data_IF_780785220367
#
_entry.id   IF_780785220367
#
_cell.length_a   1.000
_cell.length_b   1.000
_cell.length_c   1.000
_cell.angle_alpha   90.00
_cell.angle_beta   90.00
_cell.angle_gamma   90.00
#
_symmetry.space_group_name_H-M   'P 1'
#
loop_
_entity.id
_entity.type
_entity.pdbx_description
1 polymer ?
#
# COMPACT_ATOMS: atom_id res chain seq x y z
N UNK A 1 -53.59 -2.12 -9.21
CA UNK A 1 -53.32 -2.87 -7.69
C UNK A 1 -51.54 -2.78 -7.64
N UNK A 2 -51.18 -2.17 -6.49
CA UNK A 2 -49.45 -2.61 -6.61
C UNK A 2 -49.33 -3.71 -6.26
N UNK A 3 -48.50 -4.20 -6.83
CA UNK A 3 -47.88 -5.58 -6.79
C UNK A 3 -46.76 -5.08 -5.46
N UNK A 4 -46.85 -5.74 -4.54
CA UNK A 4 -46.08 -6.17 -3.46
C UNK A 4 -44.54 -6.22 -3.34
N UNK A 5 -44.02 -5.60 -2.63
CA UNK A 5 -42.52 -6.46 -2.86
C UNK A 5 -42.47 -7.81 -2.62
N UNK A 6 -43.50 -8.15 -1.97
CA UNK A 6 -43.30 -9.66 -1.00
C UNK A 6 -43.70 -10.25 -2.39
N UNK A 7 -44.54 -9.85 -3.27
CA UNK A 7 -45.17 -10.57 -5.16
C UNK A 7 -43.92 -10.50 -5.35
N UNK A 8 -42.29 -9.70 -5.91
CA UNK A 8 -41.29 -9.51 -6.93
C UNK A 8 -40.63 -10.20 -6.46
N UNK A 9 -40.44 -10.84 -5.00
CA UNK A 9 -39.40 -12.12 -4.33
C UNK A 9 -40.05 -13.21 -4.33
N UNK A 10 -40.93 -13.70 -4.66
CA UNK A 10 -41.56 -15.02 -4.58
C UNK A 10 -40.92 -15.90 -5.33
N UNK A 11 -40.18 -15.80 -6.53
CA UNK A 11 -39.07 -16.76 -6.85
C UNK A 11 -38.17 -17.72 -6.04
N UNK A 12 -37.76 -16.69 -4.87
CA UNK A 12 -36.87 -16.94 -3.93
C UNK A 12 -37.39 -17.99 -2.53
N UNK A 13 -38.55 -17.89 -2.72
CA UNK A 13 -39.48 -18.29 -1.73
C UNK A 13 -38.66 -20.00 -1.07
N UNK A 14 -38.72 -20.90 -2.40
CA UNK A 14 -38.02 -21.73 -2.43
C UNK A 14 -36.43 -22.65 -2.56
N UNK A 15 -36.16 -21.99 -1.81
CA UNK A 15 -34.69 -22.33 -1.91
C UNK A 15 -34.38 -23.59 -0.87
N UNK A 16 -33.34 -24.69 -1.42
CA UNK A 16 -33.45 -25.08 -0.62
C UNK A 16 -31.26 -25.60 -0.11
N UNK A 17 -30.95 -25.25 1.08
CA UNK A 17 -29.84 -25.28 1.00
C UNK A 17 -29.35 -26.52 2.04
N UNK A 18 -28.48 -27.33 1.57
CA UNK A 18 -28.02 -28.71 2.10
C UNK A 18 -27.38 -28.56 3.00
N UNK A 19 -26.57 -27.44 3.48
CA UNK A 19 -26.01 -26.97 4.46
C UNK A 19 -26.02 -25.69 5.34
N UNK A 20 -27.72 -26.01 5.81
CA UNK A 20 -28.70 -25.44 6.70
C UNK A 20 -27.73 -25.10 8.31
N UNK A 21 -27.26 -24.49 9.11
CA UNK A 21 -26.98 -24.51 10.17
C UNK A 21 -27.79 -24.35 10.91
N UNK A 22 -29.00 -23.44 10.65
CA UNK A 22 -30.27 -23.49 11.75
C UNK A 22 -30.86 -23.73 11.49
N UNK A 23 -31.07 -25.34 10.05
CA UNK A 23 -31.83 -26.37 10.69
C UNK A 23 -31.36 -27.55 10.90
N UNK A 24 -30.53 -27.27 12.21
CA UNK A 24 -30.56 -29.01 12.94
C UNK A 24 -30.76 -29.07 14.21
N UNK A 25 -31.78 -29.92 14.72
CA UNK A 25 -32.03 -29.76 15.82
C UNK A 25 -30.76 -30.47 17.23
N UNK A 26 -30.69 -29.85 18.44
CA UNK A 26 -29.62 -29.85 19.63
C UNK A 26 -29.16 -31.71 19.54
N UNK A 27 -29.86 -32.46 19.01
CA UNK A 27 -29.82 -34.25 19.59
C UNK A 27 -29.48 -34.98 18.31
N UNK A 28 -29.19 -34.11 16.96
CA UNK A 28 -28.52 -34.57 15.47
C UNK A 28 -27.58 -34.04 15.59
N UNK A 29 -26.27 -35.27 14.85
CA UNK A 29 -24.60 -34.59 14.14
C UNK A 29 -25.18 -33.68 13.49
N UNK A 30 -24.79 -32.43 12.93
CA UNK A 30 -24.84 -31.38 11.80
C UNK A 30 -23.84 -32.09 10.74
N UNK A 31 -22.67 -32.55 10.89
CA UNK A 31 -22.17 -33.09 9.71
C UNK A 31 -22.75 -34.36 8.79
N UNK A 32 -23.20 -35.34 9.99
CA UNK A 32 -23.91 -36.38 8.89
C UNK A 32 -25.36 -35.76 8.69
N UNK A 33 -26.01 -34.91 9.22
CA UNK A 33 -27.37 -34.61 8.99
C UNK A 33 -27.20 -33.75 7.57
N UNK A 34 -26.07 -33.30 7.43
CA UNK A 34 -25.75 -32.26 6.17
C UNK A 34 -25.50 -33.33 5.04
N UNK A 35 -24.35 -34.37 4.83
CA UNK A 35 -24.72 -35.14 4.01
C UNK A 35 -25.44 -36.26 3.79
N UNK A 36 -26.43 -36.09 4.56
CA UNK A 36 -27.82 -37.51 4.63
C UNK A 36 -29.08 -36.43 3.38
N UNK A 37 -29.06 -34.61 3.92
CA UNK A 37 -29.93 -33.79 3.36
C UNK A 37 -28.92 -34.20 1.69
N UNK A 38 -27.51 -33.69 1.50
CA UNK A 38 -27.08 -33.15 0.36
C UNK A 38 -27.59 -34.79 -0.37
N UNK A 39 -27.33 -35.95 -0.17
CA UNK A 39 -27.43 -36.97 -0.62
C UNK A 39 -28.95 -37.15 -1.05
N UNK A 40 -29.93 -37.57 -0.37
CA UNK A 40 -30.79 -37.30 -0.53
C UNK A 40 -31.90 -36.39 -1.76
N UNK A 41 -31.42 -35.00 -1.65
CA UNK A 41 -31.19 -33.77 -2.76
C UNK A 41 -31.18 -34.86 -4.01
N UNK A 42 -29.30 -35.15 -3.91
CA UNK A 42 -28.95 -35.71 -5.39
C UNK A 42 -29.81 -36.69 -5.87
N UNK A 43 -30.20 -37.62 -4.78
CA UNK A 43 -31.45 -38.73 -5.42
C UNK A 43 -32.09 -38.15 -6.03
N UNK A 44 -32.97 -37.24 -5.11
CA UNK A 44 -34.35 -36.99 -5.70
C UNK A 44 -34.37 -35.96 -7.30
N UNK A 45 -33.13 -35.13 -7.55
CA UNK A 45 -32.93 -34.54 -8.30
C UNK A 45 -32.43 -35.62 -9.85
N UNK A 46 -31.76 -36.97 -9.39
CA UNK A 46 -31.62 -37.91 -10.57
C UNK A 46 -33.14 -38.48 -10.63
N UNK A 47 -33.85 -38.65 -9.51
CA UNK A 47 -35.30 -39.45 -10.13
C UNK A 47 -36.05 -38.51 -10.63
N UNK A 48 -36.48 -37.72 -10.42
CA UNK A 48 -36.80 -35.97 -11.22
C UNK A 48 -36.29 -36.08 -12.61
N UNK A 49 -35.43 -35.97 -12.88
CA UNK A 49 -34.29 -36.10 -14.26
C UNK A 49 -35.17 -37.19 -15.13
N UNK A 50 -34.71 -38.57 -14.55
CA UNK A 50 -35.13 -39.88 -15.16
C UNK A 50 -36.35 -40.22 -15.45
N UNK A 51 -37.53 -39.30 -14.42
CA UNK A 51 -38.89 -39.05 -14.94
C UNK A 51 -39.20 -37.92 -16.24
N UNK A 52 -38.60 -36.79 -15.90
CA UNK A 52 -38.22 -36.14 -17.04
C UNK A 52 -38.41 -36.52 -18.39
N UNK A 53 -37.07 -37.38 -18.58
CA UNK A 53 -36.64 -37.92 -19.68
C UNK A 53 -37.51 -38.78 -21.01
N UNK A 54 -38.32 -39.37 -19.49
CA UNK A 54 -39.24 -40.89 -20.21
C UNK A 54 -40.34 -40.03 -20.54
N UNK A 55 -40.83 -38.72 -20.09
CA UNK A 55 -41.63 -38.51 -19.88
C UNK A 55 -41.66 -36.99 -21.93
N UNK A 56 -40.22 -36.77 -21.74
CA UNK A 56 -39.96 -36.39 -23.13
C UNK A 56 -40.16 -37.63 -23.77
N UNK A 57 -39.31 -38.53 -23.77
CA UNK A 57 -39.60 -39.58 -24.78
C UNK A 57 -40.68 -39.94 -25.13
N UNK A 58 -41.56 -40.25 -24.49
CA UNK A 58 -42.88 -40.50 -24.96
C UNK A 58 -44.18 -39.51 -25.44
N UNK A 59 -43.29 -38.21 -24.99
CA UNK A 59 -44.01 -37.56 -25.85
C UNK A 59 -43.13 -36.58 -27.40
N UNK A 60 -42.12 -37.13 -27.78
CA UNK A 60 -41.58 -37.52 -28.76
C UNK A 60 -42.55 -38.51 -29.86
N UNK A 61 -42.58 -39.93 -29.52
CA UNK A 61 -43.09 -40.65 -29.97
C UNK A 61 -44.74 -40.86 -30.21
N UNK A 62 -45.30 -39.91 -29.14
CA UNK A 62 -46.72 -39.45 -29.10
C UNK A 62 -46.95 -38.47 -30.33
N UNK A 63 -46.04 -37.68 -30.00
CA UNK A 63 -45.82 -36.30 -31.25
C UNK A 63 -45.48 -37.29 -32.69
N UNK A 64 -44.68 -38.03 -32.97
CA UNK A 64 -44.58 -39.14 -34.41
C UNK A 64 -45.91 -39.77 -34.52
N UNK A 65 -46.29 -40.68 -33.63
CA UNK A 65 -47.77 -41.18 -33.91
C UNK A 65 -49.24 -40.43 -34.29
N UNK A 66 -48.73 -39.19 -33.73
CA UNK A 66 -49.98 -37.82 -34.06
C UNK A 66 -49.67 -37.24 -35.64
N UNK A 67 -48.61 -37.60 -35.97
CA UNK A 67 -48.25 -37.18 -37.25
C UNK A 67 -48.78 -38.66 -38.56
N UNK A 68 -48.28 -39.61 -37.54
CA UNK A 68 -48.59 -40.77 -38.91
C UNK A 68 -50.86 -40.71 -38.94
N UNK A 69 -51.30 -41.33 -37.77
CA UNK A 69 -52.57 -40.81 -37.53
C UNK A 69 -53.21 -39.54 -38.53
N UNK A 70 -52.61 -38.29 -38.47
CA UNK A 70 -53.22 -37.01 -39.58
C UNK A 70 -52.67 -37.62 -40.79
N UNK A 71 -51.46 -38.11 -41.06
CA UNK A 71 -51.48 -38.28 -42.18
C UNK A 71 -52.23 -39.73 -43.18
N UNK A 72 -52.47 -40.49 -41.94
CA UNK A 72 -53.98 -41.38 -42.74
C UNK A 72 -55.05 -40.80 -43.02
N UNK A 73 -55.53 -39.77 -41.96
CA UNK A 73 -56.82 -39.83 -41.60
C UNK A 73 -56.87 -38.54 -43.41
N UNK A 74 -56.38 -37.40 -43.59
CA UNK A 74 -55.76 -36.57 -45.16
C UNK A 74 -56.21 -38.11 -45.91
N UNK A 75 -55.42 -39.66 -46.22
CA UNK A 75 -55.31 -39.99 -47.57
C UNK A 75 -56.64 -40.70 -47.24
N UNK A 76 -57.54 -40.89 -46.44
CA UNK A 76 -58.60 -41.47 -46.15
C UNK A 76 -59.91 -40.40 -46.28
N UNK A 77 -59.92 -38.79 -46.00
CA UNK A 77 -60.37 -37.99 -46.42
C UNK A 77 -60.71 -37.61 -47.79
N UNK A 78 -58.98 -37.91 -48.74
CA UNK A 78 -59.40 -38.02 -50.42
C UNK A 78 -60.03 -39.01 -50.86
N UNK A 79 -60.39 -39.95 -50.09
CA UNK A 79 -60.34 -41.50 -50.75
C UNK A 79 -61.64 -41.91 -50.71
N UNK A 80 -62.35 -41.25 -51.94
CA UNK A 80 -64.13 -41.91 -51.61
C UNK A 80 -64.93 -41.84 -50.69
N UNK A 81 -66.26 -41.02 -50.83
CA UNK A 81 -67.22 -40.96 -49.99
C UNK A 81 -68.48 -42.55 -49.51
N UNK A 82 -67.84 -43.43 -49.65
CA UNK A 82 -68.19 -44.39 -48.53
C UNK A 82 -68.79 -44.66 -47.43
N UNK A 83 -69.69 -44.69 -46.73
CA UNK A 83 -70.01 -44.73 -45.27
C UNK A 83 -69.22 -45.44 -43.97
N UNK A 84 -67.77 -46.83 -44.77
CA UNK A 84 -67.10 -47.06 -43.90
C UNK A 84 -65.87 -45.99 -44.01
N UNK A 85 -65.80 -45.60 -44.87
CA UNK A 85 -64.50 -44.62 -44.54
C UNK A 85 -64.70 -43.28 -44.19
N UNK A 86 -66.20 -43.21 -43.57
CA UNK A 86 -66.43 -42.05 -42.18
C UNK A 86 -66.44 -42.73 -40.81
N UNK A 87 -66.87 -43.59 -41.08
CA UNK A 87 -66.46 -44.70 -39.34
C UNK A 87 -65.04 -44.62 -39.40
N UNK A 88 -64.31 -44.52 -40.02
CA UNK A 88 -62.94 -45.36 -39.65
C UNK A 88 -61.98 -44.07 -39.59
N UNK A 89 -62.63 -42.44 -40.57
CA UNK A 89 -62.31 -41.79 -40.04
C UNK A 89 -62.83 -40.97 -38.48
N UNK A 90 -64.01 -41.53 -38.02
CA UNK A 90 -64.88 -40.97 -36.82
C UNK A 90 -63.39 -41.94 -35.76
N UNK A 91 -62.94 -42.99 -35.86
CA UNK A 91 -61.90 -44.07 -34.89
C UNK A 91 -61.14 -43.34 -35.08
N UNK A 92 -60.24 -42.88 -36.27
CA UNK A 92 -58.85 -42.08 -36.25
C UNK A 92 -58.70 -40.86 -35.56
N UNK A 93 -59.70 -40.35 -35.39
CA UNK A 93 -59.83 -38.94 -34.71
C UNK A 93 -60.57 -39.26 -33.16
N UNK A 94 -60.61 -40.06 -33.09
CA UNK A 94 -61.05 -40.53 -31.51
C UNK A 94 -59.47 -40.54 -31.04
N UNK A 95 -58.49 -41.66 -31.67
CA UNK A 95 -57.54 -41.98 -31.49
C UNK A 95 -56.18 -40.74 -31.09
N UNK A 96 -56.53 -39.92 -32.32
CA UNK A 96 -55.82 -38.70 -31.97
C UNK A 96 -56.31 -37.98 -30.81
N UNK A 97 -57.84 -37.43 -30.60
CA UNK A 97 -58.04 -36.99 -29.72
C UNK A 97 -57.28 -37.62 -28.09
N UNK A 98 -57.45 -38.52 -28.18
CA UNK A 98 -56.78 -39.69 -26.89
C UNK A 98 -55.40 -39.27 -26.93
N UNK A 99 -54.33 -39.53 -27.88
CA UNK A 99 -53.04 -39.04 -27.84
C UNK A 99 -52.89 -37.94 -27.57
N UNK A 100 -53.79 -36.92 -28.02
CA UNK A 100 -53.55 -35.23 -27.72
C UNK A 100 -53.66 -35.16 -26.01
N UNK A 101 -54.51 -35.89 -25.92
CA UNK A 101 -55.16 -35.39 -24.25
C UNK A 101 -54.14 -36.47 -23.23
N UNK A 102 -53.64 -37.05 -23.64
CA UNK A 102 -52.60 -38.08 -23.13
C UNK A 102 -51.10 -37.60 -23.01
N UNK A 103 -50.72 -36.61 -24.44
CA UNK A 103 -49.67 -35.38 -24.56
C UNK A 103 -49.83 -34.54 -23.45
N UNK A 104 -51.45 -33.54 -23.60
CA UNK A 104 -51.40 -32.55 -23.06
C UNK A 104 -51.15 -32.84 -21.16
N UNK A 105 -51.82 -34.27 -20.85
CA UNK A 105 -51.74 -34.59 -19.24
C UNK A 105 -49.76 -35.22 -18.90
N UNK A 106 -49.43 -34.92 -19.49
CA UNK A 106 -47.73 -35.55 -19.50
C UNK A 106 -46.87 -33.94 -19.41
N UNK A 107 -47.17 -33.34 -20.29
CA UNK A 107 -47.18 -31.94 -20.39
C UNK A 107 -47.40 -30.95 -19.10
N UNK A 108 -48.77 -30.90 -18.66
CA UNK A 108 -48.82 -30.34 -17.48
C UNK A 108 -48.16 -30.63 -16.58
N UNK A 109 -47.79 -31.98 -16.39
CA UNK A 109 -47.08 -33.09 -15.40
C UNK A 109 -45.70 -32.34 -14.91
N UNK A 110 -45.05 -32.37 -16.54
CA UNK A 110 -43.88 -31.43 -16.55
C UNK A 110 -43.46 -30.25 -16.18
N UNK A 111 -44.66 -29.46 -16.69
CA UNK A 111 -44.56 -28.09 -15.81
C UNK A 111 -44.57 -27.83 -14.48
N UNK A 112 -45.72 -28.87 -13.96
CA UNK A 112 -45.79 -29.12 -12.63
C UNK A 112 -44.50 -29.43 -11.65
N UNK A 113 -43.61 -30.14 -12.18
CA UNK A 113 -42.80 -30.39 -11.34
C UNK A 113 -41.55 -29.26 -11.42
N UNK A 114 -41.67 -28.42 -12.72
CA UNK A 114 -40.69 -27.46 -13.10
C UNK A 114 -40.84 -26.41 -12.07
N UNK A 115 -42.16 -26.12 -11.85
CA UNK A 115 -43.18 -25.02 -11.22
C UNK A 115 -42.77 -25.53 -9.68
N UNK A 116 -42.73 -26.47 -9.12
CA UNK A 116 -42.15 -27.19 -7.96
C UNK A 116 -40.71 -27.22 -7.64
N UNK A 117 -39.91 -27.51 -8.51
CA UNK A 117 -38.83 -27.49 -8.19
C UNK A 117 -37.98 -26.31 -7.09
N UNK A 118 -37.39 -26.96 -6.07
CA UNK A 118 -36.35 -26.22 -5.71
C UNK A 118 -35.67 -25.48 -5.86
N UNK A 119 -35.01 -24.25 -5.65
CA UNK A 119 -34.00 -23.61 -6.06
C UNK A 119 -32.73 -24.03 -5.40
N UNK A 120 -31.50 -24.81 -5.69
CA UNK A 120 -29.94 -24.80 -5.00
C UNK A 120 -28.97 -24.20 -5.70
N UNK A 121 -27.34 -24.46 -5.40
CA UNK A 121 -26.62 -24.30 -5.99
C UNK A 121 -26.13 -24.71 -7.45
N UNK A 122 -26.39 -25.47 -7.85
CA UNK A 122 -26.55 -25.80 -8.99
C UNK A 122 -27.86 -25.29 -9.90
N UNK A 123 -28.54 -25.16 -9.50
CA UNK A 123 -30.09 -24.16 -10.33
C UNK A 123 -29.90 -22.82 -10.34
N UNK A 124 -29.70 -22.07 -9.64
CA UNK A 124 -29.95 -20.33 -8.99
C UNK A 124 -28.69 -20.00 -9.97
N UNK A 125 -27.58 -20.44 -10.14
CA UNK A 125 -26.46 -19.46 -11.30
C UNK A 125 -25.76 -20.83 -11.63
N UNK A 126 -24.89 -20.63 -12.83
CA UNK A 126 -23.53 -21.08 -13.33
C UNK A 126 -22.97 -20.74 -13.25
N UNK A 127 -21.31 -20.78 -12.97
CA UNK A 127 -20.06 -20.21 -13.03
C UNK A 127 -19.76 -19.74 -14.54
N UNK A 128 -19.92 -18.25 -14.78
CA UNK A 128 -19.45 -17.84 -16.26
C UNK A 128 -17.97 -17.33 -16.19
N UNK A 129 -17.42 -16.86 -15.02
CA UNK A 129 -15.81 -16.88 -15.18
C UNK A 129 -15.01 -17.09 -13.83
N UNK A 130 -14.23 -17.84 -13.48
CA UNK A 130 -12.66 -18.10 -12.58
C UNK A 130 -11.67 -17.60 -12.74
N UNK A 131 -11.07 -17.18 -11.74
CA UNK A 131 -9.79 -16.61 -12.09
C UNK A 131 -9.38 -16.71 -10.76
N UNK A 132 -8.24 -17.54 -10.54
CA UNK A 132 -7.47 -17.92 -9.44
C UNK A 132 -6.13 -17.14 -9.83
N UNK A 133 -5.82 -16.50 -8.94
CA UNK A 133 -4.43 -15.17 -8.65
C UNK A 133 -3.77 -15.94 -7.63
N UNK A 134 -2.91 -16.93 -7.49
CA UNK A 134 -1.55 -17.09 -6.47
C UNK A 134 -0.56 -16.02 -6.77
N UNK A 135 -0.23 -15.39 -5.58
CA UNK A 135 0.77 -14.02 -5.41
C UNK A 135 1.98 -15.14 -5.15
N UNK A 136 2.13 -15.86 -6.06
CA UNK A 136 4.11 -16.42 -6.20
C UNK A 136 4.86 -15.39 -6.20
N UNK A 137 5.80 -15.02 -5.48
CA UNK A 137 7.05 -14.64 -5.39
C UNK A 137 7.86 -15.67 -6.24
N UNK A 138 7.75 -14.93 -7.85
CA UNK A 138 8.51 -15.19 -8.96
C UNK A 138 10.67 -14.50 -8.06
N UNK A 139 11.39 -15.21 -7.18
CA UNK A 139 12.37 -14.83 -6.85
C UNK A 139 12.82 -15.42 -5.76
N UNK A 140 12.01 -15.75 -4.43
CA UNK A 140 12.32 -16.45 -3.36
C UNK A 140 12.87 -17.75 -3.29
N UNK A 141 13.85 -17.60 -3.67
CA UNK A 141 15.02 -19.15 -3.48
C UNK A 141 15.03 -19.69 -1.71
N UNK A 142 14.41 -19.18 -1.05
CA UNK A 142 14.63 -19.71 0.69
C UNK A 142 14.14 -21.17 1.34
N UNK A 143 15.19 -21.77 0.97
CA UNK A 143 14.87 -23.11 1.83
C UNK A 143 14.70 -22.70 3.35
N UNK A 144 13.69 -22.70 3.81
CA UNK A 144 13.43 -22.62 5.38
C UNK A 144 14.41 -23.88 6.37
N UNK A 145 15.71 -23.21 7.13
CA UNK A 145 16.41 -23.85 7.87
C UNK A 145 15.31 -24.02 9.28
N UNK A 146 14.66 -25.27 9.63
CA UNK A 146 14.11 -25.46 10.90
C UNK A 146 14.19 -25.94 11.95
N UNK A 147 15.29 -24.98 12.50
CA UNK A 147 15.96 -24.56 13.85
C UNK A 147 16.42 -23.41 14.12
N UNK A 148 16.44 -22.24 14.96
CA UNK A 148 16.51 -21.00 15.90
C UNK A 148 17.97 -21.72 16.61
N UNK A 149 19.06 -21.69 15.94
CA UNK A 149 19.97 -21.93 17.17
C UNK A 149 20.67 -20.11 17.28
N UNK A 150 20.63 -20.11 18.51
CA UNK A 150 21.20 -18.99 18.96
C UNK A 150 22.93 -18.69 19.01
N UNK A 151 23.54 -18.09 18.35
CA UNK A 151 25.21 -17.64 18.88
C UNK A 151 25.24 -16.65 19.66
N UNK A 152 25.99 -16.24 20.55
CA UNK A 152 25.67 -15.10 21.17
C UNK A 152 27.27 -13.63 20.39
N UNK A 153 26.88 -13.12 20.72
CA UNK A 153 27.38 -11.55 20.05
C UNK A 153 29.53 -11.72 20.41
N UNK A 154 30.12 -11.10 19.27
CA UNK A 154 31.15 -10.94 19.28
C UNK A 154 31.89 -10.03 20.52
N UNK A 155 32.72 -10.19 21.40
CA UNK A 155 33.33 -9.19 22.17
C UNK A 155 34.69 -8.73 21.87
N UNK A 156 35.12 -7.79 21.69
CA UNK A 156 36.57 -7.68 21.40
C UNK A 156 37.52 -8.28 22.07
N UNK A 157 38.88 -8.30 21.49
CA UNK A 157 39.78 -8.88 22.24
C UNK A 157 40.66 -8.82 23.64
N UNK A 158 41.03 -10.08 24.24
CA UNK A 158 42.45 -10.09 24.81
C UNK A 158 43.22 -11.12 24.53
N UNK A 159 44.20 -11.50 24.59
CA UNK A 159 44.99 -12.32 24.68
C UNK A 159 45.35 -13.16 25.96
N UNK A 160 44.80 -14.49 26.25
CA UNK A 160 46.42 -14.79 27.02
C UNK A 160 45.54 -16.39 27.31
N UNK A 161 46.73 -17.68 26.60
CA UNK A 161 47.73 -18.55 27.56
C UNK A 161 47.03 -19.61 28.26
N UNK A 162 46.98 -21.12 27.27
CA UNK A 162 47.50 -22.03 27.29
C UNK A 162 46.41 -23.27 28.72
N UNK A 163 46.37 -24.48 28.77
CA UNK A 163 46.51 -25.51 29.77
C UNK A 163 45.71 -27.16 29.25
N UNK A 164 45.76 -27.94 28.02
CA UNK A 164 46.09 -28.99 28.45
C UNK A 164 44.87 -29.96 28.28
N UNK A 165 45.18 -31.51 28.09
CA UNK A 165 44.96 -32.51 28.29
C UNK A 165 43.61 -32.80 28.31
N UNK A 166 43.53 -34.19 27.12
CA UNK A 166 42.32 -34.84 26.88
C UNK A 166 42.34 -35.86 28.32
N UNK A 167 40.86 -36.92 28.42
CA UNK A 167 41.05 -38.17 28.20
C UNK A 167 39.64 -38.13 28.01
N UNK A 168 39.77 -40.17 27.29
CA UNK A 168 38.62 -41.05 27.60
C UNK A 168 37.21 -40.99 28.40
N UNK A 169 36.43 -41.95 27.95
CA UNK A 169 36.51 -43.07 27.38
C UNK A 169 35.27 -43.87 26.89
N UNK A 170 35.86 -44.64 26.15
CA UNK A 170 34.92 -46.21 25.36
C UNK A 170 34.41 -47.18 26.53
N UNK A 171 33.21 -47.73 26.35
CA UNK A 171 32.85 -48.76 26.18
C UNK A 171 31.49 -49.69 25.21
N UNK A 172 31.72 -50.69 24.75
CA UNK A 172 30.67 -50.83 24.21
C UNK A 172 29.93 -52.38 24.48
N UNK A 173 28.84 -53.22 23.70
CA UNK A 173 28.10 -54.56 24.16
C UNK A 173 26.28 -54.43 24.21
N UNK A 174 25.72 -55.10 23.87
CA UNK A 174 26.15 -56.14 22.61
C UNK A 174 24.98 -56.68 22.00
N UNK A 175 24.77 -56.91 21.01
CA UNK A 175 24.10 -57.78 19.76
C UNK A 175 22.64 -58.36 20.44
N UNK A 176 21.79 -58.93 19.83
CA UNK A 176 20.76 -59.64 19.33
C UNK A 176 19.92 -59.01 18.10
N UNK A 177 19.12 -59.69 17.30
CA UNK A 177 19.66 -60.58 16.45
C UNK A 177 19.04 -60.60 14.93
N UNK A 178 19.14 -60.59 14.05
CA UNK A 178 18.42 -61.16 12.54
C UNK A 178 16.77 -60.82 12.13
N UNK A 179 16.61 -60.38 10.99
CA UNK A 179 16.47 -61.53 9.71
C UNK A 179 16.61 -60.10 8.31
N UNK A 180 17.07 -61.39 7.30
CA UNK A 180 17.28 -60.86 6.15
C UNK A 180 16.17 -60.44 5.20
N UNK A 181 16.00 -59.32 3.74
CA UNK A 181 15.65 -60.68 2.21
C UNK A 181 16.36 -59.11 1.56
N UNK A 182 17.32 -59.39 0.51
CA UNK A 182 17.36 -58.89 -0.66
C UNK A 182 16.22 -58.84 -2.01
N UNK A 183 16.32 -57.59 -2.78
CA UNK A 183 16.30 -57.92 -4.05
C UNK A 183 16.11 -56.68 -4.73
N UNK A 184 16.45 -56.52 -5.90
CA UNK A 184 16.79 -55.11 -6.84
C UNK A 184 15.58 -55.28 -7.97
N UNK A 185 15.29 -53.94 -8.59
CA UNK A 185 15.61 -53.40 -9.56
C UNK A 185 14.34 -53.82 -10.88
N UNK A 186 14.32 -53.32 -11.73
CA UNK A 186 14.30 -51.52 -12.35
C UNK A 186 12.95 -51.61 -12.79
N UNK A 187 12.85 -50.42 -14.00
CA UNK A 187 11.74 -49.61 -15.32
C UNK A 187 11.12 -48.08 -14.08
N UNK A 188 11.25 -47.13 -15.16
CA UNK A 188 11.64 -46.57 -16.66
C UNK A 188 11.47 -45.34 -17.00
N UNK A 189 12.57 -44.65 -17.09
CA UNK A 189 12.58 -43.45 -18.09
C UNK A 189 12.99 -43.15 -19.02
N UNK A 190 11.91 -42.30 -20.31
CA UNK A 190 12.34 -42.13 -21.87
C UNK A 190 13.01 -40.71 -21.44
N UNK A 191 14.15 -40.43 -22.29
CA UNK A 191 15.32 -39.36 -22.60
C UNK A 191 14.50 -38.97 -24.09
N UNK A 192 14.68 -37.02 -24.37
CA UNK A 192 15.20 -36.59 -25.80
C UNK A 192 13.74 -36.21 -25.81
N UNK A 193 14.09 -34.35 -26.16
CA UNK A 193 14.74 -33.97 -27.05
C UNK A 193 15.33 -32.89 -26.50
N UNK A 194 16.14 -32.09 -26.81
CA UNK A 194 17.02 -30.69 -26.75
C UNK A 194 16.03 -30.15 -28.82
N UNK A 195 15.76 -29.23 -28.17
CA UNK A 195 15.37 -27.93 -30.04
C UNK A 195 15.79 -26.64 -29.29
N UNK A 196 17.01 -25.99 -30.31
CA UNK A 196 17.04 -24.53 -30.22
C UNK A 196 16.03 -24.16 -31.19
N UNK A 197 14.79 -23.07 -30.35
CA UNK A 197 14.71 -22.25 -31.19
C UNK A 197 14.18 -20.83 -30.49
N UNK A 198 14.09 -19.94 -31.11
CA UNK A 198 14.38 -18.18 -30.85
C UNK A 198 13.49 -17.49 -31.60
N UNK A 199 12.71 -17.08 -30.89
CA UNK A 199 11.68 -16.17 -31.29
C UNK A 199 11.43 -14.66 -30.71
N UNK A 200 11.59 -13.31 -30.73
CA UNK A 200 11.35 -12.05 -30.59
C UNK A 200 11.73 -11.65 -29.40
N UNK A 201 12.86 -11.05 -29.22
CA UNK A 201 13.09 -10.04 -28.31
C UNK A 201 11.77 -9.05 -28.46
N UNK A 202 11.11 -8.67 -27.06
CA UNK A 202 9.88 -7.53 -26.83
C UNK A 202 10.37 -6.74 -26.00
N UNK A 203 10.60 -5.65 -25.75
CA UNK A 203 11.95 -4.73 -24.47
C UNK A 203 10.59 -4.84 -23.45
N UNK A 204 11.14 -5.37 -21.96
CA UNK A 204 10.93 -5.15 -20.75
C UNK A 204 11.37 -3.95 -20.29
N UNK A 205 10.46 -3.11 -19.68
CA UNK A 205 11.00 -1.94 -19.37
C UNK A 205 11.74 -2.27 -17.76
N UNK A 206 13.30 -1.87 -17.71
CA UNK A 206 13.57 -2.31 -16.53
C UNK A 206 13.63 -1.31 -15.24
N UNK A 207 12.65 -2.38 -14.29
CA UNK A 207 12.04 -1.82 -13.11
C UNK A 207 13.55 -2.05 -12.25
N UNK A 208 14.21 -1.43 -11.32
CA UNK A 208 15.27 -1.90 -10.26
C UNK A 208 16.55 -1.69 -11.14
N UNK A 209 16.97 -0.40 -11.43
CA UNK A 209 18.22 0.24 -11.36
C UNK A 209 18.54 1.03 -10.10
N UNK A 210 19.42 0.63 -9.22
CA UNK A 210 20.07 1.50 -8.03
C UNK A 210 20.69 2.62 -8.48
N UNK A 211 20.68 4.14 -7.67
CA UNK A 211 21.18 5.26 -8.05
C UNK A 211 23.04 4.79 -8.24
N UNK A 212 23.08 5.34 -9.91
CA UNK A 212 24.44 5.52 -10.57
C UNK A 212 25.30 6.13 -10.01
N UNK A 213 25.02 7.33 -9.50
CA UNK A 213 25.96 8.57 -8.78
C UNK A 213 25.60 8.93 -7.43
N UNK A 214 26.16 9.66 -6.70
CA UNK A 214 26.17 10.16 -5.18
C UNK A 214 24.86 11.17 -5.21
N UNK A 215 25.15 11.79 -6.62
CA UNK A 215 24.11 13.23 -6.99
C UNK A 215 22.12 12.41 -7.29
N UNK A 216 22.36 11.20 -7.90
CA UNK A 216 20.99 10.52 -7.94
C UNK A 216 20.63 9.99 -6.18
N UNK A 217 21.41 9.71 -5.50
CA UNK A 217 21.07 9.31 -4.42
C UNK A 217 20.67 10.93 -3.48
N UNK A 218 21.29 11.80 -3.92
CA UNK A 218 20.79 13.00 -2.85
C UNK A 218 19.68 13.64 -3.20
N UNK A 219 19.38 13.46 -4.85
CA UNK A 219 18.45 13.60 -5.23
C UNK A 219 17.10 13.13 -5.37
N UNK A 220 17.20 11.45 -4.82
CA UNK A 220 16.35 10.26 -4.30
C UNK A 220 16.18 10.67 -3.12
N UNK A 221 16.57 11.05 -2.12
CA UNK A 221 16.86 11.82 -0.73
C UNK A 221 15.57 12.59 -0.93
N UNK A 222 16.04 14.01 -1.54
CA UNK A 222 15.36 15.25 -1.31
C UNK A 222 14.02 15.47 -1.56
N UNK A 223 13.73 14.28 -2.90
CA UNK A 223 12.47 14.07 -3.57
C UNK A 223 11.48 13.04 -2.80
N UNK A 224 12.46 12.23 -2.04
CA UNK A 224 11.55 11.63 -1.15
C UNK A 224 10.97 12.22 0.64
N UNK A 225 11.82 13.34 0.71
CA UNK A 225 11.81 14.26 1.86
C UNK A 225 10.75 14.84 1.53
N UNK A 226 10.95 15.83 0.17
CA UNK A 226 9.67 16.86 0.24
C UNK A 226 8.03 15.89 0.03
N UNK A 227 8.31 14.70 -0.46
CA UNK A 227 6.89 14.32 -0.43
C UNK A 227 6.29 13.72 0.65
N UNK A 228 7.07 13.20 1.69
CA UNK A 228 6.79 12.93 2.94
C UNK A 228 6.98 13.53 4.13
N UNK A 229 7.32 14.93 4.11
CA UNK A 229 8.20 15.70 5.45
C UNK A 229 6.46 15.78 6.09
N UNK A 230 5.36 16.04 5.78
CA UNK A 230 4.55 16.05 6.88
C UNK A 230 4.09 14.84 7.72
N UNK A 231 4.39 13.83 7.05
CA UNK A 231 4.18 12.09 7.71
C UNK A 231 5.58 11.80 8.82
N UNK A 232 6.46 12.32 8.02
CA UNK A 232 7.61 12.25 9.15
C UNK A 232 7.82 13.07 10.45
N UNK A 233 7.37 14.25 9.90
CA UNK A 233 7.06 15.53 11.23
C UNK A 233 5.78 14.98 12.41
N UNK A 234 4.97 14.32 11.65
CA UNK A 234 3.37 14.14 12.74
C UNK A 234 4.26 12.57 13.14
N UNK A 235 5.09 12.39 12.87
CA UNK A 235 5.61 10.86 13.41
C UNK A 235 6.66 11.43 14.19
N UNK A 236 7.58 12.84 13.99
CA UNK A 236 8.26 13.08 15.14
C UNK A 236 7.56 13.57 16.53
N UNK A 237 6.93 13.99 16.78
CA UNK A 237 6.20 14.51 17.46
C UNK A 237 5.44 13.22 18.49
N UNK A 238 4.87 12.16 17.50
CA UNK A 238 4.25 11.23 18.65
C UNK A 238 5.19 10.53 19.85
N UNK A 239 4.81 11.36 21.25
CA UNK A 239 5.24 10.41 22.45
C UNK A 239 4.46 9.28 22.81
N UNK A 240 3.12 8.83 22.39
CA UNK A 240 2.67 7.60 22.91
C UNK A 240 3.87 5.70 21.79
N UNK A 241 3.66 5.11 22.68
CA UNK A 241 4.46 3.73 21.92
C UNK A 241 3.14 3.03 21.07
N UNK A 242 1.96 3.04 21.51
CA UNK A 242 1.05 2.42 21.06
C UNK A 242 0.54 3.49 19.27
N UNK A 243 0.63 4.48 19.53
CA UNK A 243 0.66 5.30 18.26
C UNK A 243 1.22 5.20 17.70
N UNK A 244 3.14 5.52 17.78
CA UNK A 244 4.17 5.21 17.20
C UNK A 244 3.72 3.66 16.54
N UNK A 245 3.14 2.69 17.18
CA UNK A 245 3.26 1.17 16.59
C UNK A 245 1.49 1.54 15.84
N UNK A 246 1.14 2.21 15.71
CA UNK A 246 -0.12 1.95 14.73
C UNK A 246 0.51 3.32 13.74
N UNK A 247 0.97 3.98 13.96
CA UNK A 247 1.63 4.70 12.44
C UNK A 247 2.30 3.83 12.02
N UNK A 248 3.34 3.22 12.16
CA UNK A 248 4.25 1.94 11.62
C UNK A 248 3.77 0.90 11.09
N UNK A 249 2.52 1.08 11.30
CA UNK A 249 1.49 -0.42 11.05
C UNK A 249 1.04 -0.16 9.44
N UNK A 250 0.25 1.39 9.53
CA UNK A 250 -0.51 2.04 8.55
C UNK A 250 0.89 2.14 7.21
N UNK A 251 1.91 3.30 7.50
CA UNK A 251 2.72 3.87 6.92
C UNK A 251 4.41 3.52 7.28
N UNK A 252 4.42 2.20 7.53
CA UNK A 252 5.71 1.83 7.89
C UNK A 252 5.87 1.09 6.29
N UNK A 253 5.18 1.41 4.91
CA UNK A 253 5.54 1.66 4.04
C UNK A 253 6.78 2.63 3.45
N UNK A 254 6.84 3.58 3.85
CA UNK A 254 7.36 5.00 4.06
C UNK A 254 8.44 5.27 5.28
N UNK A 255 7.90 5.46 6.53
CA UNK A 255 8.78 5.76 8.03
C UNK A 255 9.72 4.34 7.79
N UNK A 256 9.59 3.08 7.84
CA UNK A 256 10.67 2.28 7.22
C UNK A 256 11.81 2.65 6.41
N UNK A 257 11.51 3.21 5.63
CA UNK A 257 12.86 3.60 4.55
C UNK A 257 14.34 4.41 5.15
N UNK A 258 15.20 3.78 4.46
CA UNK A 258 16.71 4.24 4.82
C UNK A 258 16.73 5.96 4.99
N UNK A 259 15.98 6.31 3.98
CA UNK A 259 15.89 8.09 4.24
C UNK A 259 15.03 8.61 5.13
N UNK A 260 13.88 7.64 5.83
CA UNK A 260 13.17 8.08 6.76
C UNK A 260 13.97 8.43 8.23
N UNK A 261 14.96 7.44 8.39
CA UNK A 261 15.70 7.40 9.65
C UNK A 261 16.85 8.49 9.23
N UNK A 262 17.46 8.88 8.68
CA UNK A 262 17.99 9.91 8.01
C UNK A 262 17.30 11.18 8.35
N UNK A 263 16.52 11.65 7.88
CA UNK A 263 15.47 12.59 8.20
C UNK A 263 15.56 13.07 10.00
N UNK A 264 15.15 12.15 10.06
CA UNK A 264 15.28 12.53 11.98
C UNK A 264 15.92 12.39 12.61
N UNK A 265 17.51 12.23 11.74
CA UNK A 265 18.24 11.97 12.58
C UNK A 265 18.96 13.56 12.50
N UNK A 266 18.84 14.10 11.27
CA UNK A 266 19.07 15.97 10.87
C UNK A 266 18.10 16.44 11.36
N UNK A 267 17.03 16.13 11.77
CA UNK A 267 16.24 17.36 12.51
C UNK A 267 16.76 17.08 14.27
N UNK A 268 16.49 15.92 14.68
CA UNK A 268 17.19 15.81 15.84
C UNK A 268 18.56 16.86 16.45
N UNK A 269 19.49 16.98 15.22
CA UNK A 269 20.47 17.71 15.07
C UNK A 269 20.42 19.43 15.13
N UNK A 270 19.35 19.63 14.31
CA UNK A 270 18.60 21.25 14.01
C UNK A 270 17.80 21.22 15.70
N UNK A 271 16.86 20.63 15.98
CA UNK A 271 16.12 20.71 17.35
C UNK A 271 17.25 21.16 18.22
N UNK A 272 18.29 20.21 18.50
CA UNK A 272 19.60 20.57 19.34
C UNK A 272 20.08 21.73 18.86
N UNK A 273 20.79 22.29 17.96
CA UNK A 273 20.84 23.42 17.48
C UNK A 273 20.40 24.56 18.23
N UNK A 274 19.10 24.33 17.86
CA UNK A 274 17.93 25.37 18.07
C UNK A 274 17.79 25.37 19.03
N UNK A 275 18.13 24.81 20.35
CA UNK A 275 17.93 24.82 21.81
C UNK A 275 16.53 24.03 22.35
N UNK A 276 15.73 23.59 21.22
CA UNK A 276 14.68 22.64 21.53
C UNK A 276 14.73 21.18 21.94
N UNK A 277 15.37 21.36 23.17
CA UNK A 277 15.84 19.83 23.75
C UNK A 277 14.81 19.04 24.32
N UNK A 278 13.52 19.41 24.21
CA UNK A 278 12.43 18.21 24.44
C UNK A 278 11.95 17.82 23.25
N UNK A 279 12.13 18.21 22.14
CA UNK A 279 11.60 17.77 20.49
C UNK A 279 12.44 17.04 20.25
N UNK A 280 13.96 17.49 20.08
CA UNK A 280 15.31 16.72 20.24
C UNK A 280 15.01 15.22 20.75
N UNK A 281 14.61 15.26 22.25
CA UNK A 281 14.57 14.09 22.97
C UNK A 281 13.42 13.03 22.37
N UNK A 282 12.65 13.79 22.12
CA UNK A 282 11.40 12.54 21.10
C UNK A 282 11.39 12.41 20.04
N UNK A 283 12.22 13.24 19.02
CA UNK A 283 12.64 12.90 17.41
C UNK A 283 13.89 11.78 18.03
N UNK A 284 14.60 11.92 18.80
CA UNK A 284 15.58 11.02 19.11
C UNK A 284 15.03 9.42 19.19
N UNK A 285 14.03 9.39 20.31
CA UNK A 285 13.58 8.44 20.32
C UNK A 285 12.91 7.49 19.20
N UNK A 286 11.91 8.64 18.26
CA UNK A 286 11.96 8.21 17.18
C UNK A 286 12.41 7.38 16.26
N UNK A 287 13.81 8.18 16.26
CA UNK A 287 15.04 7.46 15.18
C UNK A 287 15.77 6.27 15.73
N UNK A 288 15.75 6.07 17.52
CA UNK A 288 16.38 4.79 17.28
C UNK A 288 14.90 3.72 17.67
N UNK A 289 13.67 4.15 17.69
CA UNK A 289 12.92 2.86 17.32
C UNK A 289 13.00 2.66 15.95
N UNK A 290 13.31 3.29 15.01
CA UNK A 290 13.47 2.96 13.71
C UNK A 290 14.93 2.23 13.39
N UNK A 291 15.74 2.53 14.05
CA UNK A 291 17.00 2.01 13.68
C UNK A 291 16.72 0.47 14.52
N UNK A 292 16.38 0.37 15.41
CA UNK A 292 16.23 -0.91 16.36
C UNK A 292 14.82 -1.72 15.71
N UNK A 293 14.47 -1.45 14.73
CA UNK A 293 13.02 -2.20 14.29
C UNK A 293 14.19 -2.86 12.72
N UNK A 294 15.06 -1.66 12.04
CA UNK A 294 15.87 -2.63 11.21
C UNK A 294 17.08 -3.22 10.66
N UNK A 295 17.79 -3.15 12.19
CA UNK A 295 19.10 -3.75 12.42
C UNK A 295 17.96 -4.96 13.38
N UNK A 296 16.88 -5.03 13.76
CA UNK A 296 15.55 -6.74 13.76
C UNK A 296 15.54 -6.96 12.80
N UNK A 297 15.13 -6.61 11.87
CA UNK A 297 14.37 -6.57 10.52
C UNK A 297 15.70 -7.33 9.50
N UNK A 298 17.10 -7.13 9.94
CA UNK A 298 18.26 -7.53 9.00
C UNK A 298 18.61 -8.61 9.80
N UNK A 299 18.81 -8.70 11.41
CA UNK A 299 19.37 -9.98 12.20
C UNK A 299 18.43 -11.09 11.79
N UNK A 300 16.78 -10.81 11.18
CA UNK A 300 15.48 -11.91 11.37
C UNK A 300 16.04 -12.34 9.53
N UNK A 301 16.76 -11.61 8.39
CA UNK A 301 16.59 -11.73 7.40
C UNK A 301 15.23 -11.25 7.06
N UNK A 302 14.31 -10.65 7.40
CA UNK A 302 12.55 -10.10 7.28
C UNK A 302 12.77 -9.36 6.52
N UNK A 303 11.41 -8.47 5.92
CA UNK A 303 11.50 -6.50 5.59
C UNK A 303 11.07 -6.51 7.33
N UNK A 304 11.79 -5.26 7.17
CA UNK A 304 11.08 -4.23 8.52
C UNK A 304 10.02 -4.45 9.10
N UNK A 305 8.87 -4.06 7.92
CA UNK A 305 7.48 -4.14 8.76
C UNK A 305 6.66 -5.64 9.23
N UNK A 306 7.41 -6.79 8.94
CA UNK A 306 6.59 -7.71 10.01
C UNK A 306 7.66 -8.04 10.82
N UNK A 307 8.74 -7.02 11.01
CA UNK A 307 9.13 -6.52 12.34
C UNK A 307 8.93 -5.79 13.15
N UNK A 308 7.94 -5.09 13.01
CA UNK A 308 6.99 -3.75 13.69
C UNK A 308 6.62 -4.49 15.08
N UNK A 309 5.44 -5.61 14.78
CA UNK A 309 4.90 -6.17 15.57
C UNK A 309 5.27 -6.58 16.75
N UNK A 310 6.28 -7.88 16.20
CA UNK A 310 7.34 -8.32 17.18
C UNK A 310 8.23 -7.36 17.79
N UNK A 311 8.44 -6.34 17.36
CA UNK A 311 9.78 -5.33 18.52
C UNK A 311 8.30 -5.29 19.11
N UNK A 312 7.55 -4.22 19.04
CA UNK A 312 6.40 -3.70 20.12
C UNK A 312 5.84 -4.38 21.26
N UNK A 313 6.12 -6.00 21.07
CA UNK A 313 5.61 -6.89 21.55
C UNK A 313 6.88 -7.04 23.00
N UNK A 314 7.93 -6.93 22.23
CA UNK A 314 8.79 -7.50 23.23
C UNK A 314 9.36 -6.40 24.07
N UNK A 315 9.12 -4.92 23.48
CA UNK A 315 8.98 -3.72 24.14
C UNK A 315 8.41 -3.39 25.54
N UNK A 316 7.40 -4.45 25.50
CA UNK A 316 6.30 -4.17 26.52
C UNK A 316 7.06 -5.08 27.92
N UNK A 317 8.06 -5.78 27.19
CA UNK A 317 8.66 -6.11 28.62
C UNK A 317 9.32 -5.28 29.29
N UNK A 318 9.83 -5.19 30.58
CA UNK A 318 10.49 -3.71 31.37
C UNK A 318 11.67 -4.05 31.30
N UNK A 319 12.41 -5.53 30.93
CA UNK A 319 14.40 -5.41 30.43
C UNK A 319 14.38 -4.94 29.57
N UNK A 320 13.40 -4.95 28.53
CA UNK A 320 13.65 -4.67 26.96
C UNK A 320 13.52 -3.03 26.86
N UNK A 321 11.89 -2.69 27.61
CA UNK A 321 11.99 -1.08 27.80
C UNK A 321 13.22 -0.51 28.32
N UNK A 322 13.62 -0.92 29.37
CA UNK A 322 15.09 -0.44 30.11
C UNK A 322 16.24 -0.08 29.32
N UNK A 323 16.23 -1.70 28.67
CA UNK A 323 17.39 -1.40 27.56
C UNK A 323 17.09 -0.43 26.31
N UNK A 324 15.93 -0.33 25.92
CA UNK A 324 16.00 0.62 24.93
C UNK A 324 16.01 2.32 25.70
N UNK A 325 15.28 2.22 26.49
CA UNK A 325 15.14 3.72 27.01
C UNK A 325 16.81 3.86 27.52
N UNK A 326 17.79 3.14 27.74
CA UNK A 326 19.47 3.13 28.08
C UNK A 326 20.00 3.78 26.62
N UNK A 327 20.08 2.80 25.52
CA UNK A 327 19.91 3.13 24.67
C UNK A 327 19.79 4.77 23.45
N UNK A 328 18.17 4.82 24.42
CA UNK A 328 18.06 6.47 23.78
C UNK A 328 18.65 7.41 24.23
N UNK A 329 19.61 7.21 25.79
CA UNK A 329 19.93 8.35 26.56
C UNK A 329 21.83 8.38 25.94
N UNK A 330 21.78 6.98 25.68
CA UNK A 330 23.59 7.07 24.57
C UNK A 330 23.37 7.76 23.43
N UNK A 331 22.32 7.58 22.77
CA UNK A 331 22.22 8.16 21.28
C UNK A 331 21.92 9.76 21.61
N UNK A 332 20.90 10.25 22.80
CA UNK A 332 20.68 12.01 23.16
C UNK A 332 22.31 12.47 23.61
N UNK A 333 23.00 11.27 24.48
CA UNK A 333 24.46 12.07 24.72
C UNK A 333 25.34 12.50 23.40
N UNK A 334 25.34 11.23 22.10
CA UNK A 334 26.18 11.51 21.21
C UNK A 334 25.32 12.62 20.37
N UNK A 335 23.81 13.15 19.62
CA UNK A 335 23.37 14.01 19.42
C UNK A 335 23.92 15.61 19.88
N UNK A 336 23.67 15.54 21.41
CA UNK A 336 23.88 16.70 21.93
C UNK A 336 25.73 16.98 21.82
N UNK A 337 26.54 16.27 22.08
CA UNK A 337 27.99 16.33 21.57
C UNK A 337 28.35 16.50 19.94
N UNK A 338 27.86 16.18 18.98
CA UNK A 338 27.72 16.38 17.84
C UNK A 338 27.32 18.02 17.64
N UNK A 339 26.26 17.85 18.53
CA UNK A 339 25.79 19.51 18.10
C UNK A 339 26.54 20.39 18.29
N UNK A 340 27.47 20.73 19.77
CA UNK A 340 28.62 21.14 20.45
C UNK A 340 29.50 21.14 19.34
N UNK A 341 30.09 20.18 18.89
CA UNK A 341 30.78 19.83 17.33
C UNK A 341 30.81 20.76 16.39
N UNK A 342 29.80 20.50 15.60
CA UNK A 342 29.19 21.22 14.28
C UNK A 342 28.91 22.76 14.75
N UNK A 343 28.32 23.34 15.79
CA UNK A 343 27.91 24.57 16.42
C UNK A 343 29.69 25.45 16.36
N UNK A 344 30.34 24.84 17.12
CA UNK A 344 32.01 25.37 16.96
C UNK A 344 32.12 25.26 15.58
N UNK A 345 31.88 23.89 14.47
CA UNK A 345 32.53 23.97 13.05
C UNK A 345 32.52 24.99 12.40
N UNK A 346 30.94 25.49 12.68
CA UNK A 346 30.44 26.62 12.00
C UNK A 346 30.96 27.94 12.04
N UNK A 347 31.00 27.81 13.85
CA UNK A 347 31.71 29.55 14.13
C UNK A 347 33.19 29.64 13.69
N UNK A 348 33.55 28.53 13.39
CA UNK A 348 35.31 28.61 13.06
C UNK A 348 35.18 29.01 11.60
N UNK A 349 34.55 28.76 10.96
CA UNK A 349 34.14 28.85 9.19
C UNK A 349 33.67 30.18 8.84
N UNK A 350 32.61 30.98 9.70
CA UNK A 350 32.13 32.19 9.91
C UNK A 350 33.21 32.93 10.27
N UNK A 351 34.01 32.78 11.13
CA UNK A 351 35.48 33.43 11.46
C UNK A 351 36.60 33.49 10.31
N UNK A 352 36.38 32.38 9.05
CA UNK A 352 37.35 32.26 8.54
C UNK A 352 36.63 32.77 7.19
N UNK A 353 35.35 33.47 6.97
CA UNK A 353 34.61 33.53 5.74
C UNK A 353 34.60 32.64 4.69
N UNK A 354 34.42 31.21 5.16
CA UNK A 354 34.03 30.34 3.93
C UNK A 354 32.26 30.27 4.35
N UNK A 355 31.54 29.99 2.74
CA UNK A 355 30.49 30.12 2.62
C UNK A 355 30.08 28.77 2.85
N UNK A 356 28.82 28.74 4.08
CA UNK A 356 28.67 27.12 4.50
C UNK A 356 27.17 26.71 4.15
N UNK A 357 27.35 25.94 2.84
CA UNK A 357 25.70 25.21 2.40
C UNK A 357 25.29 24.87 4.01
N UNK A 358 23.41 25.29 3.75
CA UNK A 358 22.96 24.49 4.73
C UNK A 358 22.34 25.05 5.58
N UNK A 359 21.32 25.58 5.96
CA UNK A 359 19.94 25.75 6.99
C UNK A 359 19.82 27.10 7.22
N UNK A 360 18.99 28.06 7.11
CA UNK A 360 18.16 29.21 7.34
C UNK A 360 19.45 30.31 8.02
N UNK A 361 19.51 31.39 6.76
CA UNK A 361 19.00 32.72 6.95
C UNK A 361 18.74 33.35 8.21
N UNK A 362 20.37 33.76 8.96
CA UNK A 362 20.73 35.26 9.46
C UNK A 362 21.00 36.05 8.04
N UNK A 363 19.82 36.34 7.73
CA UNK A 363 20.15 37.72 6.68
C UNK A 363 20.30 39.05 7.39
N UNK A 364 21.55 38.78 8.02
CA UNK A 364 22.14 40.36 8.73
C UNK A 364 21.75 41.42 7.65
N UNK A 365 20.58 42.03 7.06
CA UNK A 365 20.50 42.48 6.32
C UNK A 365 22.02 43.51 5.72
N UNK A 366 22.75 42.79 4.78
CA UNK A 366 23.66 43.41 4.29
C UNK A 366 23.53 44.43 3.28
N UNK A 367 22.55 45.65 4.13
CA UNK A 367 21.67 46.97 3.38
C UNK A 367 22.88 47.65 1.96
N UNK A 368 23.09 47.38 0.91
CA UNK A 368 23.49 47.67 0.12
C UNK A 368 23.98 48.92 0.54
N UNK A 369 25.43 49.52 0.75
CA UNK A 369 25.85 50.84 1.01
C UNK A 369 25.37 51.72 0.19
N UNK A 370 25.40 53.28 0.08
CA UNK A 370 25.06 53.87 -0.95
C UNK A 370 26.02 54.17 -1.59
N UNK A 371 25.95 55.21 -2.85
CA UNK A 371 26.95 55.78 -3.26
C UNK A 371 28.49 56.70 -2.45
N UNK A 372 28.03 57.12 -1.56
CA UNK A 372 29.17 57.41 -0.11
C UNK A 372 29.39 56.54 0.58
N UNK A 373 29.04 55.44 0.48
CA UNK A 373 29.81 54.37 1.86
C UNK A 373 28.69 54.15 3.07
N UNK A 374 27.12 55.03 3.10
CA UNK A 374 26.87 55.01 3.89
C UNK A 374 25.54 54.45 4.04
N UNK A 375 25.40 54.02 5.29
CA UNK A 375 23.96 52.90 5.29
C UNK A 375 22.39 53.51 5.85
N UNK A 376 21.79 52.99 4.75
CA UNK A 376 20.67 54.44 4.94
C UNK A 376 19.79 54.59 5.86
N UNK A 377 19.63 53.11 6.63
CA UNK A 377 18.87 52.80 8.01
C UNK A 377 19.16 53.60 8.84
N UNK A 378 20.87 53.77 9.23
CA UNK A 378 21.61 54.49 10.13
C UNK A 378 21.24 55.67 10.14
N UNK A 379 21.61 56.44 8.31
CA UNK A 379 21.95 58.06 8.38
C UNK A 379 20.20 57.95 8.98
N UNK A 380 18.99 57.40 8.53
CA UNK A 380 17.70 57.74 8.62
C UNK A 380 17.65 58.29 10.56
N UNK A 381 18.03 56.88 11.30
CA UNK A 381 18.06 57.37 12.43
C UNK A 381 18.91 58.36 12.95
N UNK A 382 20.12 58.72 12.25
CA UNK A 382 20.67 59.83 13.20
C UNK A 382 19.80 60.91 12.47
N UNK A 383 18.82 61.61 11.56
CA UNK A 383 18.32 62.67 11.37
C UNK A 383 17.32 63.20 12.37
N UNK A 384 17.19 64.38 12.81
CA UNK A 384 16.42 65.05 13.62
C UNK A 384 14.57 64.46 13.43
N UNK A 385 14.10 64.77 14.72
CA UNK A 385 12.71 63.82 14.04
C UNK A 385 11.84 64.57 13.07
N UNK A 386 12.07 66.82 12.81
CA UNK A 386 11.07 66.75 11.76
C UNK A 386 11.68 66.24 10.84
N UNK A 387 12.92 66.04 10.22
CA UNK A 387 13.43 65.43 9.17
C UNK A 387 12.79 64.04 8.79
N UNK A 388 12.68 63.31 9.91
CA UNK A 388 12.63 61.73 9.93
C UNK A 388 10.83 61.97 9.17
N UNK A 389 10.10 62.68 9.85
CA UNK A 389 8.53 63.16 9.75
C UNK A 389 8.12 63.23 8.06
N UNK A 390 9.52 64.01 7.90
CA UNK A 390 8.90 64.93 6.58
C UNK A 390 9.63 63.41 5.58
N UNK A 391 10.57 62.65 5.59
CA UNK A 391 10.88 61.59 5.00
C UNK A 391 9.74 60.42 4.98
N UNK A 392 9.17 60.14 5.63
CA UNK A 392 7.68 59.60 6.34
C UNK A 392 6.64 59.62 5.74
N UNK A 393 6.34 60.82 5.93
CA UNK A 393 5.12 61.92 5.22
C UNK A 393 5.53 61.85 3.63
N UNK A 394 6.83 62.04 3.48
CA UNK A 394 7.12 62.04 1.92
C UNK A 394 6.79 63.58 1.60
N UNK A 395 6.93 64.40 2.33
CA UNK A 395 6.12 65.92 2.13
C UNK A 395 7.50 66.78 2.27
N UNK A 396 7.92 67.01 1.01
CA UNK A 396 9.09 67.99 0.18
C UNK A 396 8.92 69.49 0.84
N UNK A 397 7.89 69.81 0.98
CA UNK A 397 7.25 71.10 1.40
C UNK A 397 7.83 71.13 3.02
N UNK A 398 7.72 70.38 3.97
CA UNK A 398 7.91 70.24 5.17
C UNK A 398 9.44 69.92 5.25
N UNK A 399 9.96 68.80 4.25
CA UNK A 399 11.31 68.78 4.38
C UNK A 399 12.43 70.24 4.21
N UNK A 400 11.83 71.01 3.15
CA UNK A 400 12.07 72.39 2.99
C UNK A 400 12.05 73.41 3.98
N UNK A 401 11.16 73.53 4.51
CA UNK A 401 10.47 73.84 5.96
C UNK A 401 11.42 73.73 6.87
N UNK A 402 11.48 72.04 7.14
CA UNK A 402 13.13 72.34 8.42
C UNK A 402 14.22 72.37 8.13
N UNK A 403 14.45 72.02 6.79
CA UNK A 403 16.33 72.53 6.57
C UNK A 403 16.49 73.91 6.33
N UNK A 404 15.33 74.58 6.31
CA UNK A 404 14.93 76.45 6.42
C UNK A 404 14.88 76.74 8.13
N UNK A 405 14.70 75.96 8.90
CA UNK A 405 14.18 76.10 10.45
C UNK A 405 15.75 75.97 11.26
N UNK A 406 17.01 74.95 10.78
CA UNK A 406 17.95 75.05 10.87
C UNK A 406 18.97 75.75 10.52
N UNK A 407 20.29 75.39 11.61
CA UNK A 407 21.57 76.25 10.89
C UNK A 407 21.92 75.59 9.48
N UNK A 408 22.38 76.51 8.14
CA UNK A 408 22.50 76.43 7.50
C UNK A 408 23.87 75.29 7.40
N UNK A 409 24.75 74.72 8.25
CA UNK A 409 25.78 74.26 8.00
C UNK A 409 25.24 72.65 8.54
N UNK A 410 24.47 72.79 9.69
CA UNK A 410 23.71 71.59 9.87
C UNK A 410 23.16 71.10 9.05
N UNK A 411 21.82 71.20 8.34
CA UNK A 411 20.92 71.22 7.18
C UNK A 411 21.91 70.65 5.67
N UNK A 412 23.15 71.21 5.43
CA UNK A 412 23.96 70.57 4.98
C UNK A 412 25.00 69.52 5.29
N UNK A 413 24.90 69.05 6.55
CA UNK A 413 25.60 68.16 7.01
C UNK A 413 24.44 67.02 6.81
N UNK A 414 23.30 66.55 7.20
CA UNK A 414 22.36 65.97 7.07
C UNK A 414 22.00 65.67 5.41
N UNK A 415 21.46 66.67 4.74
CA UNK A 415 21.79 66.55 3.21
C UNK A 415 22.70 65.73 2.79
N UNK A 416 24.16 65.89 2.95
CA UNK A 416 25.55 65.17 2.37
C UNK A 416 24.84 63.92 3.14
N UNK A 417 24.43 63.38 3.92
CA UNK A 417 24.92 62.05 4.19
C UNK A 417 23.51 61.30 4.61
N UNK A 418 22.17 62.03 3.72
CA UNK A 418 21.39 61.56 2.93
C UNK A 418 21.44 60.84 1.78
N UNK A 419 22.22 62.16 0.97
CA UNK A 419 23.18 61.86 -0.62
C UNK A 419 23.74 61.01 -0.87
N UNK A 420 24.75 60.63 0.20
CA UNK A 420 26.01 59.75 0.49
C UNK A 420 25.14 58.47 0.60
N UNK A 421 24.32 58.36 1.23
CA UNK A 421 23.38 57.02 1.61
C UNK A 421 22.36 56.89 0.79
N UNK A 422 22.05 57.48 -0.11
CA UNK A 422 21.41 57.08 -1.21
C UNK A 422 19.47 57.38 -0.84
N UNK A 423 19.45 57.65 0.29
CA UNK A 423 18.41 58.17 0.87
C UNK A 423 17.66 59.36 -0.16
N UNK A 424 18.72 60.34 -0.42
CA UNK A 424 18.19 61.70 -1.18
C UNK A 424 18.92 61.22 -2.17
N UNK A 425 17.95 61.90 -3.50
CA UNK A 425 18.69 62.21 -5.02
C UNK A 425 18.34 63.52 -5.10
N UNK A 426 19.48 64.28 -5.67
CA UNK A 426 19.13 65.81 -5.92
C UNK A 426 19.15 66.25 -7.00
N UNK A 427 17.62 66.72 -7.27
CA UNK A 427 17.21 66.31 -8.76
C UNK A 427 17.73 67.31 -10.09
N UNK A 428 19.15 67.32 -10.42
CA UNK A 428 19.73 67.77 -11.64
C UNK A 428 18.49 67.52 -13.14
N UNK A 429 18.32 69.25 -13.21
CA UNK A 429 17.17 69.51 -14.17
C UNK A 429 17.57 69.00 -15.52
N UNK A 430 16.52 68.38 -16.17
CA UNK A 430 16.42 67.96 -17.41
C UNK A 430 17.80 68.09 -18.48
N UNK A 431 17.94 67.05 -18.31
CA UNK A 431 18.54 66.03 -20.04
C UNK A 431 20.24 65.52 -19.54
N UNK A 432 19.64 63.56 -19.45
CA UNK A 432 20.30 63.11 -20.37
C UNK A 432 19.50 61.42 -20.34
N UNK A 433 19.26 60.86 -21.56
CA UNK A 433 18.51 59.67 -21.95
C UNK A 433 18.16 58.78 -20.68
N UNK A 434 17.10 58.36 -20.93
CA UNK A 434 16.57 56.85 -20.29
C UNK A 434 17.51 55.63 -20.66
N UNK A 435 17.98 54.95 -19.73
CA UNK A 435 18.38 53.82 -20.23
C UNK A 435 17.29 52.83 -19.53
N UNK A 436 16.07 52.23 -19.69
CA UNK A 436 16.06 51.00 -19.47
C UNK A 436 17.04 49.82 -19.53
N UNK A 437 17.55 49.66 -18.77
CA UNK A 437 17.93 47.97 -18.35
C UNK A 437 16.78 46.87 -17.57
N UNK A 438 15.98 46.67 -18.54
CA UNK A 438 15.14 45.59 -18.34
C UNK A 438 15.51 43.99 -18.60
N UNK A 439 16.29 43.31 -17.66
CA UNK A 439 16.99 42.36 -17.38
C UNK A 439 15.64 41.39 -17.11
N UNK A 440 15.07 41.21 -17.82
CA UNK A 440 14.34 39.87 -17.65
C UNK A 440 14.44 38.65 -19.20
N UNK A 441 15.22 37.81 -18.69
CA UNK A 441 15.73 36.49 -19.15
C UNK A 441 16.44 35.61 -18.96
N UNK A 442 15.75 34.72 -18.55
CA UNK A 442 15.90 32.90 -18.68
C UNK A 442 17.62 32.96 -18.73
N UNK A 443 17.89 31.78 -17.72
CA UNK A 443 18.95 31.01 -17.92
C UNK A 443 17.99 30.02 -16.54
#
# INVERSE_FOLDING_TARGET
>A
MASSLTDKYKKWDKLELSDDEDDVHPNIDKQSWFRWKHQARVEREMKEKQEQEIFKEKNKMATARKVELQAQMQQIEEGVDNAASKEELIGLRAELAEIEKDMQQRCARLEEMDRNRKLNVDNVGTVVKDYTFINTREGASDVLPDSLDFIPKPCLNSKSAAGDSATKTTSSAMTVQSTDQVTKEPSTAPSRAASNDKPGGLARPSAGVGPHSELDAAESYNNFVLGHEKLLEDFSEVTSLEQAQEMLHKEGHILLAEHSQSYLLLSCLEDEMNGKHARMKNTARQSQILSHITELAHSLNRSPRDVVMPFFRRLQEPVHLKGFSDAVQDFIVKVQKRAVEKRKEMAEARARGEEVDGLVQEEEEEVALGPGGLNPIQVFQELPPVLQEAFESRDMDALRAALAAMPAEEARRHMEACEDSGLWVPHRGDGETVKEEHEVSQS
#
